data_IF_339023851818
#
_entry.id   IF_339023851818
#
_cell.length_a   1.000
_cell.length_b   1.000
_cell.length_c   1.000
_cell.angle_alpha   90.00
_cell.angle_beta   90.00
_cell.angle_gamma   90.00
#
_symmetry.space_group_name_H-M   'P 1'
#
loop_
_entity.id
_entity.type
_entity.pdbx_description
1 polymer ?
#
# COMPACT_ATOMS: atom_id res chain seq x y z
N UNK A 1 25.18 -2.10 6.29
CA UNK A 1 23.79 -2.36 5.61
C UNK A 1 23.50 -2.01 4.33
N UNK A 2 23.42 -2.78 3.06
CA UNK A 2 23.12 -2.76 1.82
C UNK A 2 21.67 -2.57 2.11
N UNK A 3 21.07 -1.35 1.67
CA UNK A 3 19.53 -1.23 1.59
C UNK A 3 19.47 -1.74 0.09
N UNK A 4 18.58 -2.31 0.48
CA UNK A 4 18.00 -3.31 -0.82
C UNK A 4 16.45 -3.14 -1.22
N UNK A 5 15.90 -2.21 -0.29
CA UNK A 5 14.51 -2.16 -0.58
C UNK A 5 14.05 -0.42 -1.60
N UNK A 6 13.08 -0.68 -2.61
CA UNK A 6 12.82 0.27 -3.24
C UNK A 6 11.32 1.21 -3.12
N UNK A 7 11.11 0.73 -1.82
CA UNK A 7 10.07 1.31 -1.25
C UNK A 7 9.78 1.47 0.17
N UNK A 8 8.90 2.28 0.88
CA UNK A 8 9.25 2.45 2.45
C UNK A 8 8.76 1.37 3.50
N UNK A 9 8.15 0.35 2.57
CA UNK A 9 7.63 -0.51 2.63
C UNK A 9 8.30 -1.58 3.12
N UNK A 10 9.27 -2.13 1.69
CA UNK A 10 10.15 -2.79 1.50
C UNK A 10 11.63 -2.77 2.82
N UNK A 11 11.65 -1.11 3.22
CA UNK A 11 12.89 -0.41 3.92
C UNK A 11 12.41 -0.61 5.06
N UNK A 12 10.83 -0.64 5.84
CA UNK A 12 10.31 -1.32 7.41
C UNK A 12 10.83 -2.72 7.43
N UNK A 13 9.83 -3.79 6.31
CA UNK A 13 10.61 -4.89 6.22
C UNK A 13 12.14 -5.36 6.34
N UNK A 14 12.92 -4.85 5.77
CA UNK A 14 14.14 -5.35 5.55
C UNK A 14 14.52 -4.27 6.97
N UNK A 15 14.34 -3.78 7.93
CA UNK A 15 14.54 -3.49 9.51
C UNK A 15 13.82 -3.94 10.18
N UNK A 16 12.99 -5.09 10.08
CA UNK A 16 12.13 -5.89 10.73
C UNK A 16 11.40 -4.99 11.73
N UNK A 17 11.07 -3.94 11.05
CA UNK A 17 9.65 -2.88 11.95
C UNK A 17 8.81 -3.79 11.92
N UNK A 18 7.99 -3.31 13.10
CA UNK A 18 6.52 -4.13 13.38
C UNK A 18 5.52 -3.49 13.25
N UNK A 19 4.20 -3.79 13.23
CA UNK A 19 3.12 -3.44 12.62
C UNK A 19 2.68 -2.17 12.93
N UNK A 20 3.66 -1.18 13.82
CA UNK A 20 3.48 -0.06 14.18
C UNK A 20 3.94 0.86 13.00
N UNK A 21 5.01 0.46 12.71
CA UNK A 21 5.05 1.29 11.55
C UNK A 21 4.64 0.69 10.39
N UNK A 22 4.71 -0.44 9.77
CA UNK A 22 4.22 -1.00 8.32
C UNK A 22 2.60 -0.42 8.58
N UNK A 23 2.02 -0.30 9.23
CA UNK A 23 0.58 -0.02 9.23
C UNK A 23 0.26 1.41 8.55
N UNK A 24 1.18 2.47 9.59
CA UNK A 24 1.04 3.73 8.61
C UNK A 24 1.32 3.95 7.33
N UNK A 25 2.05 2.78 6.80
CA UNK A 25 2.54 2.72 5.43
C UNK A 25 1.61 2.68 4.34
N UNK A 26 1.03 1.55 4.61
CA UNK A 26 -0.39 1.04 3.88
C UNK A 26 -1.23 1.72 4.05
N UNK A 27 -2.01 2.29 5.09
CA UNK A 27 -2.61 3.00 5.20
C UNK A 27 -2.94 4.73 4.63
N UNK A 28 -1.32 5.41 4.96
CA UNK A 28 -1.03 6.30 3.67
C UNK A 28 -1.00 5.98 2.41
N UNK A 29 -0.53 5.17 1.68
CA UNK A 29 -0.58 4.94 0.38
C UNK A 29 -2.22 4.61 -0.05
N UNK A 30 -2.78 4.07 0.80
CA UNK A 30 -4.84 3.78 0.67
C UNK A 30 -4.94 5.23 0.37
N UNK A 31 -4.81 6.22 1.28
CA UNK A 31 -5.16 7.30 1.26
C UNK A 31 -4.75 8.42 0.47
N UNK A 32 -3.85 8.02 -0.50
CA UNK A 32 -3.15 8.54 -1.19
C UNK A 32 -4.14 8.27 -2.45
N UNK A 33 -4.10 6.75 -2.92
CA UNK A 33 -4.52 6.37 -4.47
C UNK A 33 -6.27 6.78 -4.11
N UNK A 34 -6.86 7.01 -3.15
CA UNK A 34 -8.14 7.07 -3.06
C UNK A 34 -8.22 8.59 -3.39
N UNK A 35 -7.29 9.66 -3.13
CA UNK A 35 -7.07 10.99 -2.94
C UNK A 35 -6.87 11.23 -4.56
N UNK A 36 -5.95 10.66 -5.27
CA UNK A 36 -5.74 10.67 -6.46
C UNK A 36 -6.95 10.66 -7.59
N UNK A 37 -7.37 9.33 -6.94
CA UNK A 37 -9.01 8.86 -8.16
C UNK A 37 -10.02 10.06 -7.88
N UNK A 38 -10.40 10.30 -6.53
CA UNK A 38 -10.87 11.85 -6.93
C UNK A 38 -10.48 13.35 -7.20
N UNK A 39 -9.59 13.41 -7.26
CA UNK A 39 -9.07 14.22 -8.22
C UNK A 39 -8.92 13.89 -9.54
N UNK A 40 -8.83 13.06 -10.19
CA UNK A 40 -8.59 12.25 -11.46
C UNK A 40 -10.02 12.52 -12.01
N UNK A 41 -11.01 12.74 -11.14
CA UNK A 41 -12.77 12.56 -11.48
C UNK A 41 -12.51 14.17 -11.83
N UNK A 42 -12.71 14.62 -13.25
CA UNK A 42 -12.68 15.82 -13.70
C UNK A 42 -13.85 16.28 -13.67
N UNK A 43 -14.76 16.87 -12.43
CA UNK A 43 -15.58 17.77 -12.55
C UNK A 43 -15.09 18.92 -12.89
N UNK A 44 -15.73 19.34 -14.10
CA UNK A 44 -15.25 20.84 -14.34
C UNK A 44 -15.92 21.40 -13.62
N UNK A 45 -15.49 22.88 -13.38
CA UNK A 45 -15.82 23.60 -12.65
C UNK A 45 -17.38 23.45 -12.10
N UNK A 46 -17.23 23.56 -10.40
CA UNK A 46 -18.54 23.55 -9.25
C UNK A 46 -19.21 22.54 -9.31
N UNK A 47 -18.45 21.39 -8.21
CA UNK A 47 -19.54 20.79 -7.71
C UNK A 47 -18.48 20.45 -6.22
N UNK A 48 -18.27 21.46 -5.49
CA UNK A 48 -18.34 21.12 -3.88
C UNK A 48 -18.18 19.55 -3.32
N UNK A 49 -17.12 19.56 -2.69
CA UNK A 49 -16.53 18.53 -1.85
C UNK A 49 -17.63 17.66 -1.60
N UNK A 50 -17.74 16.55 -1.77
CA UNK A 50 -18.43 15.55 -1.36
C UNK A 50 -18.08 14.35 -0.50
N UNK A 51 -18.20 14.11 0.69
CA UNK A 51 -17.23 13.81 1.38
C UNK A 51 -17.65 11.88 1.24
N UNK A 52 -18.65 11.45 -0.29
CA UNK A 52 -18.41 9.93 -0.60
C UNK A 52 -18.01 9.19 -1.93
N UNK A 53 -16.82 9.55 -1.79
CA UNK A 53 -16.40 9.41 -3.31
C UNK A 53 -15.91 8.00 -3.80
N UNK A 54 -16.31 7.40 -2.53
CA UNK A 54 -16.36 5.59 -2.87
C UNK A 54 -17.67 5.30 -3.57
N UNK A 55 -18.05 5.38 -4.08
CA UNK A 55 -19.17 5.20 -4.51
C UNK A 55 -19.81 4.41 -5.84
N UNK A 56 -18.56 3.66 -6.65
CA UNK A 56 -18.60 2.62 -7.61
C UNK A 56 -17.79 2.09 -7.44
N UNK A 57 -18.32 0.63 -7.82
CA UNK A 57 -17.85 -0.96 -7.83
C UNK A 57 -16.64 -0.58 -8.42
N UNK A 58 -16.18 0.20 -9.56
CA UNK A 58 -15.20 0.41 -10.56
C UNK A 58 -14.04 1.28 -9.59
N UNK A 59 -14.49 2.35 -8.89
CA UNK A 59 -13.63 3.07 -7.87
C UNK A 59 -12.77 1.48 -6.73
N UNK A 60 -13.58 0.93 -6.11
CA UNK A 60 -13.42 0.00 -5.38
C UNK A 60 -11.80 -0.55 -6.19
N UNK A 61 -12.37 -1.64 -7.40
CA UNK A 61 -12.00 -2.76 -8.23
C UNK A 61 -10.39 -1.64 -8.25
N UNK A 62 -10.55 -0.27 -8.61
CA UNK A 62 -9.20 0.12 -8.94
C UNK A 62 -8.16 0.23 -8.00
N UNK A 63 -8.71 0.63 -6.68
CA UNK A 63 -8.45 0.61 -5.35
C UNK A 63 -7.53 -0.49 -4.74
N UNK A 64 -8.26 -1.49 -5.17
CA UNK A 64 -8.11 -2.83 -5.04
C UNK A 64 -6.72 -3.03 -5.73
N UNK A 65 -6.46 -3.06 -7.26
CA UNK A 65 -5.88 -3.50 -8.05
C UNK A 65 -4.34 -2.52 -7.77
N UNK A 66 -4.84 -0.99 -7.66
CA UNK A 66 -3.50 -0.62 -7.16
C UNK A 66 -2.82 -0.51 -6.00
N UNK A 67 -3.46 -0.81 -5.01
CA UNK A 67 -3.21 -1.44 -3.43
C UNK A 67 -2.38 -2.87 -3.50
N UNK A 68 -2.72 -3.65 -4.62
CA UNK A 68 -1.92 -5.29 -4.94
C UNK A 68 -0.84 -4.90 -5.15
N UNK A 69 -0.82 -4.16 -6.73
CA UNK A 69 0.51 -3.78 -7.07
C UNK A 69 1.36 -3.03 -5.90
N UNK A 70 1.01 -2.13 -5.22
CA UNK A 70 1.60 -1.99 -4.12
C UNK A 70 2.48 -2.61 -3.46
N UNK A 71 1.63 -3.25 -2.80
CA UNK A 71 2.43 -4.70 -1.52
C UNK A 71 2.88 -5.70 -2.40
N UNK A 72 2.51 -6.01 -3.63
CA UNK A 72 3.52 -7.20 -4.21
C UNK A 72 4.29 -6.18 -5.04
N UNK A 73 5.09 -5.47 -4.86
CA UNK A 73 5.83 -4.71 -5.73
C UNK A 73 6.97 -5.53 -5.52
N UNK A 74 7.87 -5.37 -6.41
CA UNK A 74 9.45 -6.07 -6.15
C UNK A 74 10.17 -5.39 -6.00
N UNK A 75 11.23 -5.94 -4.89
CA UNK A 75 12.27 -4.93 -4.60
C UNK A 75 13.63 -5.34 -5.82
N UNK A 76 14.81 -4.73 -5.70
CA UNK A 76 15.65 -4.48 -6.61
C UNK A 76 16.21 -6.15 -6.50
N UNK A 77 15.56 -7.00 -5.79
CA UNK A 77 16.00 -8.28 -5.85
C UNK A 77 15.20 -8.98 -6.56
N UNK A 78 14.04 -8.81 -6.63
CA UNK A 78 12.73 -9.76 -7.57
C UNK A 78 12.33 -10.10 -6.14
N UNK A 79 12.27 -9.49 -5.30
CA UNK A 79 11.45 -10.17 -3.69
C UNK A 79 10.20 -9.14 -3.67
N UNK A 80 9.24 -9.32 -3.49
CA UNK A 80 7.92 -9.24 -2.54
C UNK A 80 8.38 -8.72 -1.44
N UNK A 81 7.42 -7.89 -0.67
CA UNK A 81 6.77 -7.57 0.40
C UNK A 81 7.14 -9.04 1.94
N UNK A 82 6.54 -9.48 1.27
CA UNK A 82 5.96 -11.28 1.95
C UNK A 82 7.40 -11.95 2.07
N UNK A 83 7.86 -11.84 0.79
CA UNK A 83 8.77 -12.81 0.75
C UNK A 83 9.85 -12.13 1.53
N UNK A 84 10.08 -11.02 1.63
CA UNK A 84 11.40 -10.36 2.51
C UNK A 84 10.77 -10.38 3.74
N UNK A 85 9.76 -10.61 4.51
CA UNK A 85 9.07 -10.55 5.53
C UNK A 85 9.23 -11.63 6.23
N UNK A 86 9.37 -12.94 5.51
CA UNK A 86 9.87 -14.65 5.77
C UNK A 86 11.18 -14.59 5.73
N UNK A 87 12.06 -14.05 4.88
CA UNK A 87 13.20 -14.61 5.01
C UNK A 87 13.78 -13.60 5.90
N UNK A 88 13.40 -12.58 6.74
CA UNK A 88 13.68 -11.78 7.92
C UNK A 88 13.09 -12.07 8.80
N UNK A 89 12.47 -13.44 8.68
CA UNK A 89 11.85 -13.62 9.98
C UNK A 89 10.85 -12.55 11.33
N UNK A 90 10.44 -11.82 9.89
CA UNK A 90 9.28 -10.66 10.77
C UNK A 90 8.26 -11.73 11.38
N UNK A 91 8.08 -10.70 12.62
CA UNK A 91 6.74 -11.54 13.23
C UNK A 91 5.50 -12.13 12.46
N UNK A 92 4.92 -12.87 12.94
CA UNK A 92 3.47 -13.17 12.51
C UNK A 92 2.54 -12.19 12.06
N UNK A 93 2.12 -11.27 13.02
CA UNK A 93 1.18 -10.17 12.85
C UNK A 93 1.66 -9.08 11.44
N UNK A 94 2.59 -9.07 11.19
CA UNK A 94 3.62 -8.46 10.38
C UNK A 94 3.35 -9.49 8.91
N UNK A 95 3.47 -10.53 8.80
CA UNK A 95 2.58 -11.57 7.79
C UNK A 95 1.41 -11.46 7.41
N UNK A 96 0.67 -11.54 8.85
CA UNK A 96 -1.03 -11.76 8.29
C UNK A 96 -1.61 -9.94 7.75
N UNK A 97 -0.93 -8.92 8.50
CA UNK A 97 -0.91 -7.65 8.10
C UNK A 97 -0.97 -7.70 6.37
N UNK A 98 0.31 -7.97 5.87
CA UNK A 98 0.53 -8.39 4.57
C UNK A 98 -0.38 -8.86 3.43
N UNK A 99 -1.17 -10.21 4.27
CA UNK A 99 -1.46 -11.30 3.29
C UNK A 99 -2.91 -10.39 2.95
N UNK A 100 -3.52 -9.87 4.24
CA UNK A 100 -4.50 -9.19 4.14
C UNK A 100 -4.70 -8.12 3.31
N UNK A 101 -3.55 -7.63 2.82
CA UNK A 101 -3.75 -6.20 1.95
C UNK A 101 -3.02 -6.47 0.58
N UNK A 102 -2.38 -7.71 0.51
CA UNK A 102 -1.59 -7.88 -0.83
C UNK A 102 -2.81 -8.83 -1.78
#
# INVERSE_FOLDING_TARGET
VKINGNTALDLAISFKRGVNFISPIITTVRQQIMHNLGQNVMTGHSVWSSPNLVQDGRDSDIIRETMSKFINNRNLRGNTALLSAITNHCSVETLKLLLENG
#
